data_IF_759049838009
#
_entry.id   IF_759049838009
#
_cell.length_a   1.000
_cell.length_b   1.000
_cell.length_c   1.000
_cell.angle_alpha   90.00
_cell.angle_beta   90.00
_cell.angle_gamma   90.00
#
_symmetry.space_group_name_H-M   'P 1'
#
loop_
_entity.id
_entity.type
_entity.pdbx_description
1 polymer ?
#
# COMPACT_ATOMS: atom_id res chain seq x y z
N UNK A 1 10.30 -13.29 -14.37
CA UNK A 1 10.96 -12.16 -14.38
C UNK A 1 12.06 -12.64 -13.53
N UNK A 2 13.43 -12.04 -14.48
CA UNK A 2 15.08 -12.35 -14.10
C UNK A 2 15.42 -11.30 -12.76
N UNK A 3 15.54 -11.92 -11.56
CA UNK A 3 16.01 -11.42 -10.26
C UNK A 3 17.58 -10.77 -10.37
N UNK A 4 18.02 -10.45 -11.18
CA UNK A 4 19.34 -10.06 -11.20
C UNK A 4 19.41 -8.58 -10.13
N UNK A 5 20.25 -8.28 -9.21
CA UNK A 5 20.37 -7.15 -7.81
C UNK A 5 18.94 -7.26 -7.39
N UNK A 6 18.09 -8.21 -7.52
CA UNK A 6 16.71 -8.56 -6.53
C UNK A 6 17.31 -9.24 -5.35
N UNK A 7 17.11 -8.78 -4.04
CA UNK A 7 17.24 -9.18 -2.47
C UNK A 7 15.90 -10.59 -2.17
N UNK A 8 16.03 -11.84 -1.97
CA UNK A 8 15.00 -12.75 -1.27
C UNK A 8 14.28 -12.26 -0.37
N UNK A 9 13.27 -11.76 0.18
CA UNK A 9 12.35 -10.97 0.77
C UNK A 9 11.08 -12.26 1.37
N UNK A 10 11.11 -12.13 2.81
CA UNK A 10 9.90 -12.89 3.16
C UNK A 10 8.97 -12.02 3.34
N UNK A 11 7.45 -12.42 2.88
CA UNK A 11 6.68 -11.42 2.38
C UNK A 11 6.27 -11.01 3.65
N UNK A 12 6.08 -11.72 4.90
CA UNK A 12 5.78 -11.35 5.75
C UNK A 12 6.66 -11.67 7.05
N UNK A 13 6.88 -10.22 8.01
CA UNK A 13 8.02 -10.41 8.69
C UNK A 13 8.79 -11.49 9.82
N UNK A 14 9.17 -12.30 9.20
CA UNK A 14 9.94 -13.67 9.79
C UNK A 14 10.57 -12.87 11.33
N UNK A 15 11.09 -11.96 11.11
CA UNK A 15 11.72 -11.06 12.44
C UNK A 15 10.75 -10.89 13.05
N UNK A 16 9.44 -10.91 13.19
CA UNK A 16 8.35 -10.56 14.05
C UNK A 16 7.80 -11.59 14.49
N UNK A 17 8.04 -12.83 14.00
CA UNK A 17 7.68 -14.43 13.98
C UNK A 17 6.86 -14.88 13.92
N UNK A 18 6.75 -14.24 12.02
CA UNK A 18 6.42 -14.95 11.04
C UNK A 18 6.84 -16.18 10.50
N UNK A 19 6.33 -16.92 9.80
CA UNK A 19 7.20 -18.21 9.69
C UNK A 19 7.81 -18.22 8.49
N UNK A 20 9.05 -19.06 8.41
CA UNK A 20 10.26 -19.39 7.09
C UNK A 20 9.93 -20.16 5.96
N UNK A 21 9.12 -19.68 5.51
CA UNK A 21 8.04 -20.06 3.96
C UNK A 21 8.42 -19.95 3.09
N UNK A 22 8.63 -21.10 2.14
CA UNK A 22 9.39 -20.89 0.77
C UNK A 22 8.57 -20.37 -0.17
N UNK A 23 7.25 -20.66 0.08
CA UNK A 23 6.14 -20.36 -0.65
C UNK A 23 5.65 -18.97 -0.17
N UNK A 24 6.21 -18.48 0.35
CA UNK A 24 5.88 -16.82 1.19
C UNK A 24 7.32 -16.11 0.53
N UNK A 25 7.78 -16.38 0.13
CA UNK A 25 8.94 -15.52 -0.54
C UNK A 25 8.64 -15.18 -1.91
N UNK A 26 9.25 -13.97 -2.17
CA UNK A 26 9.34 -12.97 -2.89
C UNK A 26 10.63 -12.16 -3.69
N UNK A 27 11.13 -12.57 -4.63
CA UNK A 27 12.37 -11.07 -5.20
C UNK A 27 11.99 -9.96 -5.43
N UNK A 28 12.67 -8.75 -4.31
CA UNK A 28 12.19 -7.64 -4.44
C UNK A 28 13.25 -6.74 -4.36
N UNK A 29 14.05 -5.32 -5.02
CA UNK A 29 14.83 -4.78 -4.99
C UNK A 29 15.40 -4.01 -3.68
N UNK A 30 16.60 -4.48 -3.81
CA UNK A 30 16.99 -3.70 -2.52
C UNK A 30 16.56 -2.73 -1.53
N UNK A 31 15.68 -1.63 -2.29
CA UNK A 31 15.59 -0.47 -2.17
C UNK A 31 13.74 -0.46 -1.01
N UNK A 32 13.15 -1.61 -1.84
CA UNK A 32 11.68 -1.71 -1.60
C UNK A 32 12.13 -2.95 -0.22
N UNK A 33 13.28 -4.10 -0.23
CA UNK A 33 13.52 -4.40 1.34
C UNK A 33 13.23 -4.17 1.85
N UNK A 34 14.67 -3.27 2.19
CA UNK A 34 15.01 -2.01 2.87
C UNK A 34 13.65 -1.22 3.80
N UNK A 35 13.16 -0.20 2.84
CA UNK A 35 11.90 -0.08 3.62
C UNK A 35 10.72 -0.43 4.00
N UNK A 36 10.17 -1.94 3.67
CA UNK A 36 9.13 -2.49 4.14
C UNK A 36 10.12 -2.90 5.63
N UNK A 37 11.16 -3.33 5.55
CA UNK A 37 11.60 -3.63 7.14
C UNK A 37 11.54 -2.57 8.30
N UNK A 38 12.19 -1.26 7.31
CA UNK A 38 11.99 0.46 8.18
C UNK A 38 11.13 0.49 8.43
N UNK A 39 9.74 0.25 7.24
CA UNK A 39 8.27 1.20 7.80
C UNK A 39 7.43 -0.16 7.00
N UNK A 40 6.85 -0.95 8.25
CA UNK A 40 6.00 -2.06 7.41
C UNK A 40 4.82 -1.42 7.50
N UNK A 41 4.28 -0.79 8.19
CA UNK A 41 2.69 -0.02 7.74
C UNK A 41 2.45 1.23 6.56
N UNK A 42 3.86 1.01 5.88
CA UNK A 42 3.44 1.80 5.24
C UNK A 42 3.93 0.93 3.59
N UNK A 43 3.80 -0.30 3.47
CA UNK A 43 3.40 -1.01 2.59
C UNK A 43 2.00 -2.18 2.65
N UNK A 44 1.80 -2.04 1.75
CA UNK A 44 0.12 -2.82 1.27
C UNK A 44 0.83 -4.37 0.67
N UNK A 45 0.72 -5.32 1.05
CA UNK A 45 1.63 -6.46 0.19
C UNK A 45 0.21 -7.24 -0.23
N UNK A 46 -0.07 -7.44 -1.46
CA UNK A 46 -1.16 -8.41 -1.75
C UNK A 46 -0.54 -9.96 -2.87
N UNK A 47 -1.31 -11.12 -2.80
CA UNK A 47 -0.90 -11.86 -3.97
C UNK A 47 -2.35 -11.92 -4.80
N UNK A 48 -1.67 -11.97 -6.05
CA UNK A 48 -2.36 -11.33 -7.55
C UNK A 48 -3.00 -13.40 -7.33
N UNK A 49 -3.90 -13.58 -8.46
CA UNK A 49 -4.26 -14.79 -8.89
C UNK A 49 -3.30 -15.77 -9.43
N UNK A 50 -2.41 -15.42 -9.99
CA UNK A 50 -0.78 -15.73 -10.84
C UNK A 50 -0.18 -16.39 -9.99
N UNK A 51 -0.15 -16.08 -8.11
CA UNK A 51 0.56 -15.70 -7.21
C UNK A 51 1.68 -15.26 -7.59
N UNK A 52 1.88 -13.86 -7.76
CA UNK A 52 2.40 -12.95 -7.63
C UNK A 52 2.62 -11.86 -6.76
N UNK A 53 3.53 -12.05 -5.95
CA UNK A 53 3.05 -10.53 -4.89
C UNK A 53 3.84 -9.38 -5.59
N UNK A 54 2.43 -8.42 -5.10
CA UNK A 54 2.55 -7.01 -5.05
C UNK A 54 2.68 -6.31 -3.81
N UNK A 55 3.96 -5.34 -4.04
CA UNK A 55 3.99 -4.63 -3.23
C UNK A 55 3.72 -2.79 -2.94
N UNK A 56 2.78 -2.33 -2.85
CA UNK A 56 2.41 -1.37 -2.75
C UNK A 56 2.35 -0.05 -2.06
N UNK A 57 3.32 0.89 -1.87
CA UNK A 57 3.82 1.88 -0.98
C UNK A 57 2.30 2.26 -0.30
N UNK A 58 2.45 2.72 0.36
CA UNK A 58 0.78 3.58 0.66
C UNK A 58 1.70 5.09 1.28
N UNK A 59 0.47 6.07 0.92
CA UNK A 59 1.16 7.28 1.08
C UNK A 59 1.36 7.34 2.34
N UNK A 60 2.37 8.59 2.76
CA UNK A 60 2.47 8.92 3.98
C UNK A 60 1.64 9.06 5.27
N UNK A 61 1.63 8.72 6.74
CA UNK A 61 0.47 8.23 7.59
C UNK A 61 -0.40 9.34 7.52
N UNK A 62 0.22 11.27 7.38
CA UNK A 62 -0.82 12.34 7.79
C UNK A 62 -1.46 12.51 6.25
N UNK A 63 -0.86 11.93 5.39
CA UNK A 63 -1.39 11.98 3.92
C UNK A 63 -2.74 10.78 3.61
N UNK A 64 -3.09 9.88 4.23
CA UNK A 64 -3.84 8.85 4.63
C UNK A 64 -5.26 9.12 4.84
N UNK A 65 -5.01 10.54 6.12
CA UNK A 65 -6.33 11.18 6.42
C UNK A 65 -7.32 11.90 5.77
N UNK A 66 -6.61 12.46 4.70
CA UNK A 66 -6.91 13.36 4.00
C UNK A 66 -7.90 13.23 2.94
N UNK A 67 -8.09 11.75 2.97
CA UNK A 67 -8.95 11.39 1.24
C UNK A 67 -10.31 11.13 2.16
N UNK A 68 -11.14 12.23 2.65
CA UNK A 68 -12.41 12.24 2.38
C UNK A 68 -12.99 11.81 0.98
N UNK A 69 -14.62 11.34 0.97
CA UNK A 69 -15.16 11.35 -0.18
C UNK A 69 -15.25 12.52 -0.70
N UNK A 70 -14.72 12.80 -2.45
CA UNK A 70 -14.52 13.68 -3.11
C UNK A 70 -15.94 14.31 -3.34
N UNK A 71 -16.89 15.22 -2.54
CA UNK A 71 -18.25 15.89 -2.60
C UNK A 71 -18.86 15.96 -1.50
N UNK A 72 -18.74 17.39 -1.02
CA UNK A 72 -19.32 17.76 0.29
C UNK A 72 -19.28 19.15 0.51
N UNK A 73 -18.71 20.32 -0.44
CA UNK A 73 -18.84 21.40 -0.09
C UNK A 73 -19.02 22.59 -1.54
N UNK A 74 -20.02 21.96 -2.12
CA UNK A 74 -21.54 23.22 -2.37
C UNK A 74 -21.78 23.96 -1.23
N UNK A 75 -21.95 25.60 -1.98
CA UNK A 75 -22.93 26.52 -1.14
C UNK A 75 -24.38 25.40 -1.02
N UNK A 76 -25.09 25.75 0.48
CA UNK A 76 -26.46 25.27 0.08
C UNK A 76 -27.42 26.70 -0.99
N UNK A 77 -28.00 25.73 -1.55
CA UNK A 77 -29.06 26.11 -3.14
C UNK A 77 -29.98 27.11 -2.36
N UNK A 78 -29.71 28.58 -2.51
CA UNK A 78 -30.56 29.37 -1.85
C UNK A 78 -32.18 29.64 -2.51
N UNK A 79 -33.50 29.18 -1.60
CA UNK A 79 -34.75 28.76 -1.92
C UNK A 79 -35.14 29.99 -2.83
N UNK A 80 -34.39 31.49 -2.90
CA UNK A 80 -34.80 32.59 -3.32
C UNK A 80 -34.84 32.72 -4.89
N UNK A 81 -35.07 32.01 -6.16
CA UNK A 81 -34.44 31.92 -7.30
C UNK A 81 -35.63 31.87 -7.84
N UNK A 82 -36.79 31.23 -7.07
CA UNK A 82 -37.85 30.81 -7.72
C UNK A 82 -39.26 31.55 -7.44
N UNK A 83 -39.39 32.51 -7.86
CA UNK A 83 -40.41 33.77 -8.04
C UNK A 83 -40.07 34.80 -8.06
N UNK A 84 -39.92 35.35 -9.33
CA UNK A 84 -40.49 36.47 -9.47
C UNK A 84 -39.96 37.02 -11.56
#
# INVERSE_FOLDING_TARGET
MPGTLCEVDHVHGWALGSPTDIDQLALTCGWHNRFKHTSPDQIHITKDPDGRYIYRLLPPADARGATGPPGGTGPPDDPLDRAA
#
